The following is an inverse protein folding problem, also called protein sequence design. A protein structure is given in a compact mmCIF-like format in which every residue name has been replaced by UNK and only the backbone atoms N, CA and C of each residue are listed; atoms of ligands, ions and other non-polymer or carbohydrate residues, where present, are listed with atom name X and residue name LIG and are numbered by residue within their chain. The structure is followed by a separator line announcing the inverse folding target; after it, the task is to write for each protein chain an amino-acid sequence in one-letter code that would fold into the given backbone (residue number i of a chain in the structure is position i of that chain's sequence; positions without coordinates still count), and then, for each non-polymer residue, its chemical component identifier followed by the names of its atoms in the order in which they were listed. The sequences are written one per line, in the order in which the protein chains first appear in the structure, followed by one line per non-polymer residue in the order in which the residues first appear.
data_IF_266665281205
#
_entry.id   IF_266665281205
#
_cell.length_a   1.000
_cell.length_b   1.000
_cell.length_c   1.000
_cell.angle_alpha   90.00
_cell.angle_beta   90.00
_cell.angle_gamma   90.00
#
_symmetry.space_group_name_H-M   'P 1'
#
loop_
_entity.id
_entity.type
_entity.pdbx_description
1 polymer ?
#
# COMPACT_ATOMS: atom_id res chain seq x y z
N UNK A 1 -5.34 -0.89 -19.53
CA UNK A 1 -4.69 -1.91 -19.69
C UNK A 1 -4.42 -2.85 -18.70
N UNK A 2 -4.98 -3.41 -18.11
CA UNK A 2 -5.26 -3.88 -17.01
C UNK A 2 -3.90 -4.05 -15.40
N UNK A 3 -3.68 -2.98 -15.22
CA UNK A 3 -2.53 -2.83 -14.64
C UNK A 3 -2.62 -3.12 -12.91
N UNK A 4 -3.51 -2.89 -12.65
CA UNK A 4 -4.50 -3.51 -11.25
C UNK A 4 -3.95 -4.62 -11.04
N UNK A 5 -3.54 -5.47 -12.14
CA UNK A 5 -2.85 -7.23 -11.76
C UNK A 5 -1.51 -6.88 -10.67
N UNK A 6 -0.65 -5.84 -10.51
CA UNK A 6 0.52 -5.74 -10.15
C UNK A 6 0.26 -5.27 -8.96
N UNK A 7 -0.46 -4.06 -8.40
CA UNK A 7 -0.70 -3.91 -7.18
C UNK A 7 -1.42 -5.52 -6.55
N UNK A 8 -2.54 -5.79 -6.93
CA UNK A 8 -3.26 -7.17 -6.00
C UNK A 8 -2.18 -8.19 -6.25
N UNK A 9 -1.43 -8.90 -7.03
CA UNK A 9 -0.54 -9.94 -6.85
C UNK A 9 0.29 -9.25 -5.36
N UNK A 10 0.86 -8.21 -5.35
CA UNK A 10 1.74 -7.74 -4.33
C UNK A 10 0.57 -7.50 -3.10
N UNK A 11 -0.90 -7.11 -2.86
CA UNK A 11 -1.34 -7.14 -1.75
C UNK A 11 -1.67 -8.91 -1.17
N UNK A 12 -1.73 -9.48 -2.28
CA UNK A 12 -2.02 -10.88 -1.83
C UNK A 12 -0.62 -11.34 -1.03
N UNK A 13 0.69 -11.20 -1.49
CA UNK A 13 1.90 -11.73 -0.99
C UNK A 13 1.72 -10.44 0.07
N UNK A 14 1.56 -9.56 0.14
CA UNK A 14 1.56 -8.62 1.68
C UNK A 14 0.55 -9.46 3.00
N UNK A 15 -0.79 -10.04 2.54
CA UNK A 15 -1.32 -10.15 3.14
C UNK A 15 -0.87 -11.54 3.47
N UNK A 16 -0.29 -12.57 2.97
CA UNK A 16 0.13 -13.46 3.44
C UNK A 16 1.31 -13.56 4.67
N UNK A 17 2.66 -12.64 4.23
CA UNK A 17 3.27 -12.20 4.80
C UNK A 17 3.08 -11.61 6.47
N UNK A 18 1.82 -11.16 6.54
CA UNK A 18 1.19 -10.38 7.45
C UNK A 18 0.69 -11.46 7.82
N UNK A 19 0.21 -12.34 7.86
CA UNK A 19 -0.92 -14.25 8.15
C UNK A 19 0.64 -14.50 8.83
N UNK A 20 1.35 -14.59 8.43
CA UNK A 20 2.96 -15.71 8.60
C UNK A 20 3.89 -14.83 9.97
N UNK A 21 4.47 -13.52 9.76
CA UNK A 21 4.74 -12.95 10.28
C UNK A 21 3.98 -11.44 11.13
N UNK A 22 2.91 -12.08 12.17
CA UNK A 22 2.27 -11.12 12.83
C UNK A 22 2.58 -10.53 13.77
N UNK A 23 4.23 -11.00 14.37
CA UNK A 23 4.97 -9.82 15.85
C UNK A 23 5.54 -8.80 14.83
N UNK A 24 5.97 -8.88 13.15
CA UNK A 24 6.60 -7.82 12.32
C UNK A 24 5.56 -7.00 12.17
N UNK A 25 4.41 -8.07 11.14
CA UNK A 25 3.53 -7.00 11.27
C UNK A 25 2.80 -5.74 11.95
N UNK A 26 2.64 -6.15 12.98
CA UNK A 26 1.86 -5.21 14.39
C UNK A 26 3.07 -4.06 14.64
N UNK A 27 4.43 -4.53 14.15
CA UNK A 27 5.41 -3.24 14.65
C UNK A 27 5.56 -2.80 12.98
N UNK A 28 5.26 -3.17 12.31
CA UNK A 28 5.31 -1.83 11.11
C UNK A 28 3.92 -1.69 10.59
N UNK A 29 3.23 -1.80 10.84
CA UNK A 29 1.50 -1.40 10.47
C UNK A 29 1.62 -1.98 9.17
N UNK A 30 1.84 -3.35 8.86
CA UNK A 30 1.59 -4.05 7.49
C UNK A 30 -0.06 -4.19 7.64
N UNK A 31 -1.10 -3.72 8.06
CA UNK A 31 -2.24 -4.08 8.02
C UNK A 31 -2.28 -2.83 7.07
N UNK A 32 -1.63 -1.25 7.55
CA UNK A 32 -2.10 -0.14 6.53
C UNK A 32 -1.85 -0.23 4.56
N UNK A 33 -0.49 -0.94 5.15
CA UNK A 33 -0.12 -0.96 3.73
C UNK A 33 -0.77 -2.28 2.85
N UNK A 34 -1.29 -3.13 3.45
CA UNK A 34 -2.40 -4.10 2.64
C UNK A 34 -3.71 -3.01 2.59
N UNK A 35 -4.27 -2.14 3.51
CA UNK A 35 -5.33 -1.18 3.11
C UNK A 35 -5.64 -0.40 2.00
N UNK A 36 -3.86 -0.26 1.36
CA UNK A 36 -3.44 1.00 0.68
C UNK A 36 -3.22 -0.01 -0.27
N UNK A 37 -2.83 -1.24 -0.39
CA UNK A 37 -2.83 -1.50 -2.17
C UNK A 37 -4.13 -2.70 -2.30
N UNK A 38 -5.09 -2.61 -1.54
CA UNK A 38 -6.39 -3.27 -1.71
C UNK A 38 -7.09 -2.24 -2.33
N UNK A 39 -7.47 -1.07 -1.91
CA UNK A 39 -7.98 -0.06 -1.60
C UNK A 39 -7.17 0.96 -3.29
N UNK A 40 -6.22 0.89 -3.34
CA UNK A 40 -5.61 1.28 -4.86
C UNK A 40 -5.94 0.62 -5.86
N UNK A 41 -6.23 -1.03 -5.51
CA UNK A 41 -6.14 -2.09 -6.57
C UNK A 41 -7.59 -1.97 -7.19
N UNK A 42 -8.26 -1.90 -6.33
CA UNK A 42 -10.11 -1.74 -6.25
C UNK A 42 -10.51 -0.78 -7.18
N UNK A 43 -10.11 0.05 -6.95
CA UNK A 43 -10.26 1.72 -7.68
C UNK A 43 -9.57 1.87 -8.89
N UNK A 44 -8.65 1.00 -9.65
CA UNK A 44 -7.83 1.00 -10.42
C UNK A 44 -8.98 -0.24 -11.25
N UNK A 45 -8.96 -1.29 -10.92
CA UNK A 45 -9.76 -2.14 -11.42
C UNK A 45 -11.53 -1.64 -11.61
N UNK A 46 -11.79 -0.78 -10.85
CA UNK A 46 -13.22 0.01 -11.22
C UNK A 46 -13.43 0.85 -12.43
N UNK A 47 -11.73 1.39 -12.46
CA UNK A 47 -11.39 2.56 -13.60
C UNK A 47 -11.40 1.73 -14.83
N UNK A 48 -10.64 0.14 -14.73
CA UNK A 48 -10.69 -0.52 -15.90
C UNK A 48 -11.72 -1.22 -16.10
N UNK A 49 -13.15 -1.10 -15.85
CA UNK A 49 -14.27 -2.16 -16.12
C UNK A 49 -15.15 -0.83 -16.44
N UNK A 50 -14.91 0.30 -16.18
CA UNK A 50 -15.56 1.54 -16.96
C UNK A 50 -15.23 2.09 -17.86
N UNK A 51 -13.67 2.33 -18.04
CA UNK A 51 -13.58 2.25 -19.43
C UNK A 51 -13.69 1.41 -20.52
N UNK A 52 -14.52 0.61 -20.51
CA UNK A 52 -14.43 -0.39 -20.79
C UNK A 52 -12.99 -1.87 -21.62
N UNK A 53 -12.14 -1.38 -20.67
CA UNK A 53 -10.76 -2.25 -20.93
C UNK A 53 -11.37 -3.76 -20.49
N UNK A 54 -11.56 -3.92 -19.47
CA UNK A 54 -11.90 -5.26 -19.01
C UNK A 54 -13.52 -5.25 -18.79
N UNK A 55 -14.16 -6.73 -19.29
CA UNK A 55 -15.27 -6.86 -19.71
C UNK A 55 -15.52 -8.38 -18.88
N UNK A 56 -16.91 -8.92 -18.28
CA UNK A 56 -16.78 -9.91 -17.72
C UNK A 56 -17.36 -11.15 -18.36
N UNK A 57 -17.39 -11.08 -19.99
CA UNK A 57 -17.29 -11.92 -20.90
C UNK A 57 -15.95 -12.29 -21.93
N UNK A 58 -15.40 -13.20 -22.13
CA UNK A 58 -14.68 -13.69 -23.33
C UNK A 58 -14.40 -12.96 -24.15
N UNK A 59 -13.18 -12.13 -24.91
CA UNK A 59 -11.93 -12.07 -24.17
C UNK A 59 -12.22 -11.24 -23.25
N UNK A 60 -11.83 -10.90 -21.76
CA UNK A 60 -11.75 -10.03 -20.88
C UNK A 60 -11.01 -8.93 -21.19
N UNK A 61 -9.63 -9.17 -21.69
CA UNK A 61 -9.24 -8.58 -21.92
C UNK A 61 -8.90 -7.89 -23.91
N UNK A 62 -9.68 -6.50 -23.95
CA UNK A 62 -10.49 -6.25 -25.09
C UNK A 62 -9.00 -5.43 -25.66
N UNK A 63 -7.83 -5.23 -25.39
CA UNK A 63 -6.88 -4.79 -25.89
C UNK A 63 -6.00 -5.62 -26.42
N UNK A 64 -6.01 -6.95 -25.90
CA UNK A 64 -5.09 -7.93 -26.03
C UNK A 64 -5.25 -9.26 -27.07
N UNK A 65 -5.66 -8.63 -28.39
CA UNK A 65 -6.31 -9.36 -29.47
C UNK A 65 -5.08 -10.20 -30.46
N UNK A 66 -3.64 -9.37 -30.11
CA UNK A 66 -2.46 -9.77 -31.53
C UNK A 66 -1.85 -10.44 -30.36
N UNK A 67 -0.80 -11.58 -30.64
CA UNK A 67 0.18 -12.59 -29.86
C UNK A 67 1.80 -11.52 -30.08
N UNK A 68 1.69 -10.89 -31.34
CA UNK A 68 2.72 -10.13 -31.28
C UNK A 68 3.03 -8.63 -30.48
N UNK A 69 1.50 -8.12 -29.77
CA UNK A 69 1.49 -7.29 -29.22
C UNK A 69 1.35 -7.43 -27.93
N UNK A 70 1.28 -8.90 -27.05
CA UNK A 70 1.22 -9.03 -25.81
C UNK A 70 2.81 -8.37 -24.82
N UNK A 71 3.55 -9.29 -25.58
CA UNK A 71 4.70 -8.79 -24.50
C UNK A 71 5.24 -7.33 -24.65
N UNK A 72 5.25 -6.46 -25.98
CA UNK A 72 5.01 -5.45 -25.19
C UNK A 72 3.93 -4.46 -24.70
N UNK A 73 2.96 -5.02 -24.76
CA UNK A 73 1.79 -4.25 -23.68
C UNK A 73 2.05 -4.97 -22.24
N UNK A 74 2.67 -5.77 -21.91
CA UNK A 74 2.26 -6.69 -20.62
C UNK A 74 3.84 -5.80 -20.21
N UNK A 75 4.74 -5.34 -21.14
CA UNK A 75 6.08 -4.60 -20.37
C UNK A 75 5.83 -2.92 -20.07
N UNK A 76 5.24 -2.42 -20.91
CA UNK A 76 4.28 -1.13 -20.42
C UNK A 76 3.05 -1.48 -19.03
N UNK A 77 2.68 -2.32 -18.51
CA UNK A 77 1.72 -2.54 -17.60
C UNK A 77 2.66 -3.01 -16.05
N UNK A 78 3.86 -3.72 -16.88
CA UNK A 78 4.99 -4.68 -15.77
C UNK A 78 5.41 -3.03 -15.02
N UNK A 79 6.07 -2.02 -15.98
CA UNK A 79 6.79 -0.92 -15.51
C UNK A 79 6.09 0.05 -15.05
N UNK A 80 4.72 0.44 -15.27
CA UNK A 80 3.85 1.70 -14.71
C UNK A 80 3.08 0.69 -13.60
N UNK A 81 2.53 -0.63 -13.37
CA UNK A 81 2.26 -1.11 -12.31
C UNK A 81 3.74 -1.41 -11.15
N UNK A 82 4.55 -1.57 -11.52
CA UNK A 82 5.67 -1.47 -10.33
C UNK A 82 6.08 0.17 -9.77
N UNK A 83 5.86 1.27 -11.07
CA UNK A 83 6.13 2.37 -10.25
C UNK A 83 5.03 2.51 -9.93
N UNK A 84 3.60 2.00 -9.66
CA UNK A 84 2.69 2.74 -8.52
C UNK A 84 2.73 1.72 -7.34
N UNK A 85 3.56 0.33 -7.35
CA UNK A 85 3.40 -0.31 -6.30
C UNK A 85 4.60 0.40 -5.80
N UNK A 86 5.52 1.04 -5.81
CA UNK A 86 6.44 1.54 -5.38
C UNK A 86 6.52 2.70 -4.76
N UNK A 87 5.72 3.52 -5.25
CA UNK A 87 5.16 4.72 -5.07
C UNK A 87 4.37 4.31 -3.54
N UNK A 88 3.67 3.53 -3.42
CA UNK A 88 2.42 3.21 -2.33
C UNK A 88 3.13 2.32 -1.44
N UNK A 89 4.42 1.75 -1.41
CA UNK A 89 5.10 1.65 -0.29
C UNK A 89 6.03 2.63 0.03
N UNK A 90 6.34 3.33 -0.34
CA UNK A 90 7.42 4.36 -0.22
C UNK A 90 6.26 5.52 0.78
N UNK A 91 4.86 5.89 0.27
CA UNK A 91 4.30 6.45 0.76
C UNK A 91 4.31 5.74 2.57
N UNK A 92 3.75 4.47 2.76
CA UNK A 92 3.86 3.76 3.55
C UNK A 92 4.97 3.84 4.51
N UNK A 93 6.16 3.70 4.23
CA UNK A 93 7.57 4.05 4.33
C UNK A 93 7.93 5.64 5.27
N UNK A 94 7.17 6.56 4.34
CA UNK A 94 6.61 7.70 4.80
C UNK A 94 5.90 8.34 6.06
N UNK A 95 4.83 7.42 6.03
CA UNK A 95 3.77 6.97 7.25
C UNK A 95 4.99 6.31 8.49
N UNK A 96 5.47 5.31 8.55
CA UNK A 96 5.79 5.06 9.28
C UNK A 96 7.23 5.56 10.11
N UNK A 97 7.76 6.65 9.41
CA UNK A 97 9.17 7.79 9.51
C UNK A 97 8.11 8.26 10.43
N UNK A 98 6.93 9.17 9.97
CA UNK A 98 6.03 10.12 10.50
C UNK A 98 5.52 9.69 11.97
N UNK A 99 4.82 8.46 12.28
CA UNK A 99 4.53 7.78 13.44
C UNK A 99 6.45 7.90 14.15
N UNK A 100 7.04 7.46 14.00
CA UNK A 100 8.38 7.40 14.96
C UNK A 100 8.73 8.41 15.00
N UNK A 101 8.85 9.60 14.55
CA UNK A 101 8.89 11.26 15.01
C UNK A 101 8.16 11.35 15.69
N UNK A 102 6.39 11.04 15.69
CA UNK A 102 5.76 11.56 16.31
C UNK A 102 5.82 11.36 17.71
N UNK A 103 5.87 10.47 17.87
CA UNK A 103 5.94 9.15 18.96
C UNK A 103 7.42 9.61 19.99
N UNK A 104 8.35 10.51 19.45
CA UNK A 104 9.85 10.86 19.59
C UNK A 104 8.99 12.25 20.63
N UNK A 105 8.03 12.87 19.47
CA UNK A 105 7.75 14.02 20.20
C UNK A 105 6.92 14.20 21.35
N UNK A 106 5.67 13.42 21.70
CA UNK A 106 4.77 12.74 22.69
C UNK A 106 5.78 12.21 23.79
N UNK A 107 6.32 11.81 23.61
CA UNK A 107 7.42 11.03 25.03
C UNK A 107 8.08 12.33 25.00
N UNK A 108 8.69 13.05 25.06
CA UNK A 108 9.57 13.99 25.64
C UNK A 108 8.46 14.93 26.38
N UNK A 109 6.87 15.40 25.85
CA UNK A 109 5.64 16.17 26.37
C UNK A 109 5.32 15.43 27.00
N UNK A 110 5.11 14.13 27.69
CA UNK A 110 5.00 13.29 28.59
C UNK A 110 5.86 13.07 29.98
N UNK A 111 7.15 13.25 29.65
CA UNK A 111 7.91 13.02 30.04
C UNK A 111 8.32 14.63 31.39
N UNK A 112 7.91 16.02 30.27
CA UNK A 112 8.02 17.15 30.39
C UNK A 112 6.54 17.01 31.83
N UNK A 113 5.76 17.05 31.13
CA UNK A 113 4.48 17.12 31.96
C UNK A 113 4.32 16.19 33.33
N UNK A 114 4.98 15.12 33.55
CA UNK A 114 5.07 14.13 34.80
C UNK A 114 6.27 14.88 35.50
N UNK A 115 7.15 15.90 34.94
CA UNK A 115 8.43 16.47 35.60
C UNK A 115 7.71 17.61 36.94
N UNK A 116 7.05 18.86 36.17
CA UNK A 116 6.39 19.51 36.05
C UNK A 116 5.34 18.85 37.37
N UNK A 117 4.12 18.19 37.33
CA UNK A 117 3.59 17.34 37.76
C UNK A 117 3.97 17.22 39.65
N UNK A 118 5.43 16.15 39.22
CA UNK A 118 6.37 15.76 40.67
C UNK A 118 6.80 16.88 41.61
N UNK A 119 7.21 17.52 41.03
CA UNK A 119 7.96 19.19 41.47
C UNK A 119 6.57 20.29 42.11
N UNK A 120 5.40 20.19 41.33
CA UNK A 120 4.05 21.10 42.16
C UNK A 120 3.96 20.32 43.16
N UNK A 121 3.75 19.08 43.16
CA UNK A 121 3.13 18.21 44.26
C UNK A 121 4.45 18.12 45.45
N UNK A 122 5.37 18.43 45.61
CA UNK A 122 6.92 18.71 46.73
C UNK A 122 7.12 20.01 47.70
N UNK A 123 6.12 20.80 47.15
CA UNK A 123 6.03 22.17 47.45
C UNK A 123 5.06 22.36 48.24
#
# INVERSE_FOLDING_TARGET
MACFIIPSILAIVVSIVKRVAKKVSAKINLGLLEGMLWGGAGILALEHVWHGEVVPWPPFLTAMQSSEEWATALHEMATVGVTMALATVGVWGGVLLFDKLARVMQTHRVAIEKKVVTTLSTK
#
